data_IF_592894537845
#
_entry.id   IF_592894537845
#
_cell.length_a   1.000
_cell.length_b   1.000
_cell.length_c   1.000
_cell.angle_alpha   90.00
_cell.angle_beta   90.00
_cell.angle_gamma   90.00
#
_symmetry.space_group_name_H-M   'P 1'
#
loop_
_entity.id
_entity.type
_entity.pdbx_description
1 polymer ?
#
# COMPACT_ATOMS: atom_id res chain seq x y z
N UNK A 1 -8.23 3.89 -59.98
CA UNK A 1 -8.30 3.83 -58.87
C UNK A 1 -7.61 4.04 -57.72
N UNK A 2 -7.55 4.87 -56.77
CA UNK A 2 -6.32 4.66 -55.81
C UNK A 2 -7.01 3.89 -54.82
N UNK A 3 -6.41 3.11 -53.85
CA UNK A 3 -6.65 2.37 -52.68
C UNK A 3 -6.66 3.34 -51.37
N UNK A 4 -7.87 4.06 -51.02
CA UNK A 4 -8.23 4.03 -49.76
C UNK A 4 -7.91 3.35 -48.41
N UNK A 5 -6.63 3.67 -48.18
CA UNK A 5 -6.49 2.55 -46.78
C UNK A 5 -5.75 3.37 -46.06
N UNK A 6 -5.83 4.72 -46.16
CA UNK A 6 -5.53 5.13 -44.45
C UNK A 6 -6.34 5.34 -43.68
N UNK A 7 -6.76 4.29 -43.16
CA UNK A 7 -7.06 4.26 -41.43
C UNK A 7 -5.87 4.13 -40.60
N UNK A 8 -5.83 5.51 -39.91
CA UNK A 8 -5.39 5.86 -38.97
C UNK A 8 -5.78 5.36 -37.85
N UNK A 9 -5.29 4.22 -36.86
CA UNK A 9 -5.27 3.74 -35.46
C UNK A 9 -4.52 4.26 -34.97
N UNK A 10 -5.09 5.56 -34.21
CA UNK A 10 -4.66 6.44 -33.83
C UNK A 10 -4.39 5.48 -31.61
N UNK A 11 -4.39 4.61 -31.81
CA UNK A 11 -4.18 3.58 -31.01
C UNK A 11 -2.83 3.88 -30.02
N UNK A 12 -3.15 4.24 -28.74
CA UNK A 12 -2.32 4.35 -27.62
C UNK A 12 -1.17 3.68 -27.76
N UNK A 13 0.33 4.82 -27.34
CA UNK A 13 1.36 3.65 -27.56
C UNK A 13 1.47 3.00 -26.78
N UNK A 14 2.27 2.12 -26.97
CA UNK A 14 2.31 0.79 -26.35
C UNK A 14 3.79 0.76 -26.27
N UNK A 15 3.84 1.27 -25.08
CA UNK A 15 5.31 0.87 -24.42
C UNK A 15 5.55 -0.40 -23.86
N UNK A 16 6.71 -0.83 -24.71
CA UNK A 16 7.24 -2.20 -24.51
C UNK A 16 8.05 -2.35 -23.08
N UNK A 17 7.19 -3.07 -22.36
CA UNK A 17 7.79 -3.26 -21.01
C UNK A 17 8.56 -4.58 -21.19
N UNK A 18 9.93 -3.99 -21.32
CA UNK A 18 10.98 -5.24 -21.12
C UNK A 18 10.80 -6.17 -20.18
N UNK A 19 11.03 -7.76 -20.31
CA UNK A 19 10.16 -8.56 -18.82
C UNK A 19 11.45 -8.01 -17.74
N UNK A 20 11.09 -8.13 -16.81
CA UNK A 20 12.14 -7.92 -15.28
C UNK A 20 12.37 -9.35 -15.25
N UNK A 21 13.97 -9.62 -15.57
CA UNK A 21 14.49 -10.68 -15.02
C UNK A 21 14.65 -10.90 -13.26
N UNK A 22 13.45 -11.89 -13.17
CA UNK A 22 13.09 -12.43 -11.68
C UNK A 22 14.76 -12.77 -11.21
N UNK A 23 15.74 -12.44 -11.14
CA UNK A 23 16.85 -12.60 -10.71
C UNK A 23 16.75 -12.11 -9.28
N UNK A 24 16.13 -13.14 -8.17
CA UNK A 24 16.63 -12.73 -6.92
C UNK A 24 16.27 -11.54 -6.07
N UNK A 25 14.72 -11.53 -5.84
CA UNK A 25 14.90 -10.24 -5.02
C UNK A 25 15.92 -9.85 -4.40
N UNK A 26 16.97 -8.71 -4.19
CA UNK A 26 17.70 -8.43 -3.34
C UNK A 26 17.71 -8.28 -2.10
N UNK A 27 18.36 -8.76 -1.15
CA UNK A 27 18.14 -9.39 -0.26
C UNK A 27 17.87 -8.11 1.06
N UNK A 28 18.19 -6.87 0.26
CA UNK A 28 17.50 -5.55 0.85
C UNK A 28 16.38 -5.51 1.07
N UNK A 29 15.48 -5.76 -0.12
CA UNK A 29 13.99 -6.03 -0.04
C UNK A 29 13.17 -6.94 -0.11
N UNK A 30 14.05 -7.94 0.26
CA UNK A 30 13.37 -9.24 0.76
C UNK A 30 12.38 -8.80 2.31
N UNK A 31 10.91 -9.37 1.87
CA UNK A 31 10.19 -9.26 2.43
C UNK A 31 10.18 -9.50 4.27
N UNK A 32 10.81 -10.16 4.36
CA UNK A 32 11.83 -11.21 5.31
C UNK A 32 12.70 -10.48 6.17
N UNK A 33 13.66 -9.67 5.65
CA UNK A 33 14.39 -9.01 6.14
C UNK A 33 14.12 -7.13 5.85
N UNK A 34 12.97 -6.83 5.71
CA UNK A 34 12.07 -5.34 6.15
C UNK A 34 12.80 -5.27 8.38
N UNK A 35 13.22 -4.39 8.18
CA UNK A 35 13.91 -4.09 9.45
C UNK A 35 12.93 -5.09 10.68
N UNK A 36 13.71 -4.70 12.25
CA UNK A 36 12.44 -5.44 12.73
C UNK A 36 11.37 -4.54 13.07
N UNK A 37 10.43 -5.20 13.54
CA UNK A 37 8.99 -4.36 13.88
C UNK A 37 9.01 -3.43 14.53
N UNK A 38 7.69 -2.60 14.00
CA UNK A 38 7.58 -1.30 15.26
C UNK A 38 7.77 -1.86 16.52
N UNK A 39 8.94 -1.09 17.04
CA UNK A 39 9.19 -1.39 18.79
C UNK A 39 8.09 -1.77 19.77
N UNK A 40 8.05 -2.59 20.34
CA UNK A 40 6.70 -3.21 20.76
C UNK A 40 7.27 -2.10 22.74
N UNK A 41 6.18 -1.86 23.02
CA UNK A 41 6.53 -0.65 24.48
C UNK A 41 6.43 -1.98 25.57
N UNK A 42 7.23 -1.87 26.28
CA UNK A 42 7.50 -2.76 27.23
C UNK A 42 6.02 -2.63 28.31
N UNK A 43 5.39 -1.43 28.64
CA UNK A 43 4.19 -1.00 29.19
C UNK A 43 3.76 -0.08 28.02
N UNK A 44 2.15 0.07 28.54
CA UNK A 44 1.10 1.09 28.07
C UNK A 44 0.79 1.85 29.14
N UNK A 45 1.16 3.23 28.68
CA UNK A 45 0.80 4.34 29.55
C UNK A 45 -1.09 4.13 30.73
N UNK A 46 -0.88 4.25 31.83
CA UNK A 46 -2.00 4.02 32.64
C UNK A 46 -3.19 5.19 32.17
N UNK A 47 -4.66 4.64 31.90
CA UNK A 47 -5.51 5.01 30.89
C UNK A 47 -6.34 5.75 31.72
N UNK A 48 -6.21 7.06 31.40
CA UNK A 48 -7.28 8.17 32.36
C UNK A 48 -8.27 8.43 32.28
N UNK A 49 -8.69 8.53 33.54
CA UNK A 49 -10.68 8.59 33.84
C UNK A 49 -11.12 7.61 34.72
N UNK A 50 -12.27 7.09 35.41
CA UNK A 50 -12.88 6.39 35.22
C UNK A 50 -13.56 4.92 34.36
N UNK A 51 -13.87 4.19 34.42
CA UNK A 51 -14.15 3.06 33.65
C UNK A 51 -15.32 3.82 32.94
N UNK A 52 -16.33 4.47 33.88
CA UNK A 52 -17.67 5.27 33.25
C UNK A 52 -17.50 6.49 32.28
N UNK A 53 -16.42 7.05 32.39
CA UNK A 53 -15.90 7.68 31.65
C UNK A 53 -15.56 7.90 30.10
N UNK A 54 -14.84 6.95 30.03
CA UNK A 54 -14.59 5.81 29.03
C UNK A 54 -15.55 5.19 28.09
N UNK A 55 -16.73 4.64 28.75
CA UNK A 55 -17.88 4.12 28.55
C UNK A 55 -18.39 5.15 27.54
N UNK A 56 -19.07 6.62 28.52
CA UNK A 56 -19.35 7.91 27.70
C UNK A 56 -18.87 7.89 27.09
N UNK A 57 -17.66 8.50 26.14
CA UNK A 57 -16.37 8.97 25.49
C UNK A 57 -16.62 7.74 24.71
N UNK A 58 -16.87 6.65 24.31
CA UNK A 58 -16.58 5.69 23.90
C UNK A 58 -17.75 5.62 22.66
N UNK A 59 -19.41 5.80 23.77
CA UNK A 59 -20.74 6.05 22.82
C UNK A 59 -20.60 6.93 22.42
N UNK A 60 -20.51 8.64 22.54
CA UNK A 60 -20.16 9.82 22.82
C UNK A 60 -19.58 9.72 20.87
N UNK A 61 -18.72 9.02 20.71
CA UNK A 61 -17.29 8.94 19.70
C UNK A 61 -18.47 7.96 18.32
N UNK A 62 -18.85 6.93 18.33
CA UNK A 62 -19.51 6.10 17.90
C UNK A 62 -20.78 6.65 17.22
N UNK A 63 -21.44 8.02 17.59
CA UNK A 63 -22.52 8.70 17.05
C UNK A 63 -21.54 9.35 15.40
#
# INVERSE_FOLDING_TARGET
>A
MPSNQDQKNEGEKEFSIQPIKEQGQDPKFAPFNAHPGPAKPQNMPEQEGSKEDRQAKKEALNK
#
